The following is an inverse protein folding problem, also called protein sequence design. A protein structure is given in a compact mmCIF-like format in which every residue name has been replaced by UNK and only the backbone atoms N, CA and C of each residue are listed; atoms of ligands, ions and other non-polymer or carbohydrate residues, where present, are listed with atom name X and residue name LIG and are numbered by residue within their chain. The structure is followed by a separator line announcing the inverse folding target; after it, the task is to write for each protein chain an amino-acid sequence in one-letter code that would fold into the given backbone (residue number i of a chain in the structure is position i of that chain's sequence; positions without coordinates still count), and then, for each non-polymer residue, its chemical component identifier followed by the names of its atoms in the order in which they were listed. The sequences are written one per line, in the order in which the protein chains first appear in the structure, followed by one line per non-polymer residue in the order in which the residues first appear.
data_IF_832775441521
#
_entry.id   IF_832775441521
#
_cell.length_a   1.000
_cell.length_b   1.000
_cell.length_c   1.000
_cell.angle_alpha   90.00
_cell.angle_beta   90.00
_cell.angle_gamma   90.00
#
_symmetry.space_group_name_H-M   'P 1'
#
loop_
_entity.id
_entity.type
_entity.pdbx_description
1 polymer ?
#
# COMPACT_ATOMS: atom_id res chain seq x y z
N UNK A 1 -17.41 -3.46 -11.27
CA UNK A 1 -18.03 -3.14 -12.45
C UNK A 1 -19.12 -3.48 -13.08
N UNK A 2 -20.34 -3.04 -13.74
CA UNK A 2 -20.85 -3.32 -14.33
C UNK A 2 -20.75 -2.63 -15.79
N UNK A 3 -21.52 -3.96 -16.75
CA UNK A 3 -21.12 -3.52 -18.41
C UNK A 3 -22.05 -2.52 -18.91
N UNK A 4 -21.18 -1.69 -19.74
CA UNK A 4 -21.71 -0.84 -20.43
C UNK A 4 -21.35 0.80 -19.44
N UNK A 5 -21.16 0.72 -18.06
CA UNK A 5 -20.70 1.59 -17.48
C UNK A 5 -19.81 2.12 -17.57
N UNK A 6 -19.76 3.51 -17.09
CA UNK A 6 -18.40 4.62 -17.70
C UNK A 6 -17.67 4.48 -16.23
N UNK A 7 -16.30 4.56 -16.29
CA UNK A 7 -15.61 4.50 -15.13
C UNK A 7 -14.37 5.59 -15.00
N UNK A 8 -13.99 6.04 -14.14
CA UNK A 8 -12.88 7.43 -13.81
C UNK A 8 -11.37 6.59 -14.12
N UNK A 9 -10.54 7.82 -14.11
CA UNK A 9 -9.03 7.35 -14.66
C UNK A 9 -8.62 6.36 -13.75
N UNK A 10 -8.89 6.04 -12.33
CA UNK A 10 -8.78 4.78 -11.73
C UNK A 10 -9.14 3.26 -12.09
N UNK A 11 -9.52 3.18 -13.09
CA UNK A 11 -9.85 1.94 -13.67
C UNK A 11 -8.60 2.45 -15.17
N UNK A 12 -8.17 2.85 -15.44
CA UNK A 12 -6.85 2.65 -16.77
C UNK A 12 -5.71 1.84 -16.45
N UNK A 13 -6.44 0.61 -16.54
CA UNK A 13 -5.23 -0.40 -16.46
C UNK A 13 -4.78 -0.89 -18.24
N UNK A 14 -3.51 -0.39 -17.79
CA UNK A 14 -3.10 -1.25 -18.85
C UNK A 14 -2.88 -2.41 -19.67
N UNK A 15 -2.72 -3.10 -19.19
CA UNK A 15 -2.64 -4.55 -18.92
C UNK A 15 -3.98 -5.30 -19.75
N UNK A 16 -4.93 -4.30 -19.76
CA UNK A 16 -6.22 -5.16 -20.96
C UNK A 16 -7.28 -3.80 -20.92
N UNK A 17 -6.69 -3.23 -21.62
CA UNK A 17 -7.52 -1.60 -22.15
C UNK A 17 -7.32 -1.19 -23.55
N UNK A 18 -7.91 -0.69 -24.28
CA UNK A 18 -7.83 -0.27 -25.63
C UNK A 18 -7.90 1.31 -25.58
N UNK A 19 -7.18 2.14 -26.48
CA UNK A 19 -7.34 3.26 -26.47
C UNK A 19 -7.38 3.83 -27.97
N UNK A 20 -8.36 4.93 -27.75
CA UNK A 20 -8.25 5.35 -29.37
C UNK A 20 -6.95 6.44 -29.91
N UNK A 21 -5.74 6.26 -30.55
CA UNK A 21 -4.51 6.71 -31.10
C UNK A 21 -4.75 8.15 -30.39
N UNK A 22 -5.51 9.07 -31.25
CA UNK A 22 -5.90 10.58 -31.36
C UNK A 22 -5.66 10.83 -29.29
N UNK A 23 -6.22 10.23 -28.83
CA UNK A 23 -6.45 10.82 -27.16
C UNK A 23 -4.77 10.36 -26.87
N UNK A 24 -3.64 9.64 -27.27
CA UNK A 24 -2.48 9.69 -26.87
C UNK A 24 -2.02 10.87 -27.71
N UNK A 25 -2.08 11.52 -28.49
CA UNK A 25 -1.97 12.50 -29.10
C UNK A 25 -2.04 14.08 -28.48
N UNK A 26 -3.38 14.08 -27.83
CA UNK A 26 -3.69 14.72 -26.86
C UNK A 26 -2.32 15.35 -25.64
N UNK A 27 -1.34 14.65 -25.37
CA UNK A 27 -0.71 14.49 -24.36
C UNK A 27 0.86 14.42 -24.75
N UNK A 28 1.47 15.53 -24.62
CA UNK A 28 2.77 15.65 -25.09
C UNK A 28 3.70 14.66 -24.86
N UNK A 29 3.92 13.81 -23.46
CA UNK A 29 4.32 12.78 -22.77
C UNK A 29 3.28 11.48 -23.03
N UNK A 30 3.20 10.58 -22.80
CA UNK A 30 2.58 8.71 -22.86
C UNK A 30 2.84 8.55 -21.53
N UNK A 31 4.04 7.73 -20.78
CA UNK A 31 3.47 7.25 -19.66
C UNK A 31 5.40 7.99 -19.45
N UNK A 32 5.13 8.36 -18.00
CA UNK A 32 5.92 9.37 -17.24
C UNK A 32 6.57 8.64 -16.26
N UNK A 33 8.14 8.66 -16.87
CA UNK A 33 9.11 7.32 -16.92
C UNK A 33 9.64 7.68 -15.31
N UNK A 34 9.26 9.38 -14.26
CA UNK A 34 9.47 9.17 -13.02
C UNK A 34 8.84 7.72 -12.47
N UNK A 35 7.68 7.57 -12.57
CA UNK A 35 6.70 6.20 -12.22
C UNK A 35 7.67 4.95 -12.55
N UNK A 36 9.17 5.10 -11.66
CA UNK A 36 9.86 3.49 -12.33
C UNK A 36 9.74 2.28 -11.30
N UNK A 37 8.40 2.04 -10.57
CA UNK A 37 7.79 1.05 -10.30
C UNK A 37 6.38 0.43 -10.90
N UNK A 38 6.36 -0.60 -11.31
CA UNK A 38 4.80 -0.79 -11.81
C UNK A 38 3.80 -0.57 -10.99
N UNK A 39 3.33 0.79 -10.55
CA UNK A 39 2.65 1.28 -9.83
C UNK A 39 2.23 2.92 -10.09
N UNK A 40 0.56 3.01 -10.45
CA UNK A 40 0.43 4.39 -10.51
C UNK A 40 1.04 4.80 -12.11
N UNK A 41 1.68 4.73 -13.02
CA UNK A 41 1.77 5.04 -14.25
C UNK A 41 1.09 5.08 -15.02
N UNK A 42 -0.18 4.20 -15.15
CA UNK A 42 -1.23 3.94 -15.81
C UNK A 42 -2.44 4.59 -15.05
N UNK A 43 -2.74 4.82 -14.26
CA UNK A 43 -3.56 5.94 -13.25
C UNK A 43 -3.21 7.54 -13.82
N UNK A 44 -1.82 7.99 -13.51
CA UNK A 44 -1.28 9.09 -14.10
C UNK A 44 -1.71 9.57 -15.55
N UNK A 45 -1.50 8.24 -16.58
CA UNK A 45 -1.70 8.89 -18.03
C UNK A 45 -3.30 8.65 -17.74
N UNK A 46 -3.86 7.56 -17.61
CA UNK A 46 -5.17 7.95 -17.09
C UNK A 46 -5.95 8.95 -16.77
N UNK A 47 -5.76 9.73 -15.97
CA UNK A 47 -5.91 10.99 -15.37
C UNK A 47 -5.83 12.40 -15.70
N UNK A 48 -4.16 12.56 -16.97
CA UNK A 48 -4.23 13.21 -17.66
C UNK A 48 -5.25 13.11 -18.81
N UNK A 49 -5.52 12.18 -19.44
CA UNK A 49 -6.33 11.82 -19.96
C UNK A 49 -7.79 12.11 -19.85
N UNK A 50 -8.17 12.08 -18.78
CA UNK A 50 -9.80 12.18 -17.97
C UNK A 50 -9.75 13.48 -18.12
N UNK A 51 -8.62 14.50 -18.09
CA UNK A 51 -8.43 15.85 -17.96
C UNK A 51 -9.40 16.05 -20.03
N UNK A 52 -9.39 15.48 -20.88
CA UNK A 52 -9.11 15.68 -22.14
C UNK A 52 -10.45 15.26 -22.59
N UNK A 53 -11.34 14.34 -21.90
CA UNK A 53 -12.81 13.98 -21.59
C UNK A 53 -12.64 12.43 -22.12
N UNK A 54 -11.50 11.56 -21.20
CA UNK A 54 -11.78 10.06 -21.72
C UNK A 54 -12.40 9.93 -20.39
N UNK A 55 -13.18 9.06 -21.57
CA UNK A 55 -14.56 7.84 -20.67
C UNK A 55 -13.56 6.37 -20.69
N UNK A 56 -13.45 5.63 -19.72
CA UNK A 56 -13.56 4.35 -19.66
C UNK A 56 -14.61 3.53 -19.84
N UNK A 57 -15.33 2.55 -20.59
CA UNK A 57 -16.03 1.43 -20.77
C UNK A 57 -15.88 0.31 -20.41
N UNK A 58 -16.79 0.02 -19.32
CA UNK A 58 -16.32 -1.66 -18.83
C UNK A 58 -17.08 -2.94 -19.82
N UNK A 59 -16.34 -3.92 -20.07
CA UNK A 59 -16.35 -4.34 -20.75
C UNK A 59 -16.16 -6.39 -20.66
N UNK A 60 -17.20 -6.81 -19.91
CA UNK A 60 -16.68 -7.72 -19.16
C UNK A 60 -16.33 -9.49 -20.18
N UNK A 61 -16.60 -9.34 -21.51
CA UNK A 61 -16.27 -10.08 -22.14
C UNK A 61 -14.84 -9.54 -23.20
N UNK A 62 -14.13 -8.43 -22.80
CA UNK A 62 -12.42 -8.70 -22.81
C UNK A 62 -11.89 -8.94 -21.83
N UNK A 63 -11.50 -10.44 -21.88
CA UNK A 63 -10.80 -10.94 -21.27
C UNK A 63 -9.49 -11.10 -21.13
N UNK A 64 -8.37 -10.65 -20.26
CA UNK A 64 -7.28 -10.71 -20.05
C UNK A 64 -6.80 -11.93 -19.19
N UNK A 65 -5.92 -12.37 -18.97
CA UNK A 65 -5.78 -13.20 -18.12
C UNK A 65 -3.90 -12.98 -17.68
N UNK A 66 -4.19 -12.80 -16.54
CA UNK A 66 -2.41 -12.16 -15.86
C UNK A 66 -1.82 -13.60 -14.93
N UNK A 67 -1.20 -14.16 -15.16
CA UNK A 67 -0.33 -15.01 -14.25
C UNK A 67 0.98 -14.08 -13.63
N UNK A 68 0.41 -14.23 -12.27
CA UNK A 68 0.86 -13.48 -11.09
C UNK A 68 1.28 -14.06 -10.03
N UNK A 69 2.79 -14.74 -10.05
CA UNK A 69 3.32 -15.63 -9.30
C UNK A 69 3.30 -14.64 -7.54
N UNK A 70 3.09 -14.50 -6.56
CA UNK A 70 3.31 -13.48 -4.78
C UNK A 70 3.56 -14.45 -3.96
N UNK A 71 4.64 -14.24 -3.52
CA UNK A 71 4.55 -14.29 -2.26
C UNK A 71 4.35 -13.21 -1.11
N UNK A 72 4.16 -13.24 -0.23
CA UNK A 72 3.99 -12.47 1.15
C UNK A 72 5.12 -11.29 1.11
N UNK A 73 6.49 -11.68 0.89
CA UNK A 73 7.08 -11.21 0.64
C UNK A 73 7.52 -10.29 -0.41
N UNK A 74 7.12 -11.10 -1.80
CA UNK A 74 7.15 -10.43 -3.07
C UNK A 74 5.89 -9.28 -2.99
N UNK A 75 4.90 -9.34 -2.49
CA UNK A 75 3.81 -8.49 -2.38
C UNK A 75 3.74 -7.68 -1.70
N UNK A 76 4.54 -7.99 -0.67
CA UNK A 76 4.64 -6.30 0.58
C UNK A 76 5.75 -5.83 -0.14
N UNK A 77 6.36 -5.93 -0.62
CA UNK A 77 7.46 -5.54 -1.56
C UNK A 77 6.59 -4.66 -2.50
N UNK A 78 5.71 -4.97 -3.55
CA UNK A 78 5.16 -4.40 -3.95
C UNK A 78 4.17 -3.65 -3.23
N UNK A 79 3.10 -3.70 -2.30
CA UNK A 79 2.53 -2.66 -1.50
C UNK A 79 3.87 -1.17 -1.18
N UNK A 80 4.64 -1.74 -0.93
CA UNK A 80 5.69 -0.86 -0.34
C UNK A 80 5.89 0.18 -1.51
N UNK A 81 6.24 -0.44 -2.79
CA UNK A 81 6.40 0.12 -3.68
C UNK A 81 5.35 0.98 -5.26
N UNK A 82 4.05 0.76 -4.78
CA UNK A 82 2.90 1.35 -4.68
C UNK A 82 2.80 2.64 -3.94
N UNK A 83 3.01 2.39 -2.50
CA UNK A 83 3.03 3.51 -1.70
C UNK A 83 3.94 4.45 -1.79
N UNK A 84 5.40 4.53 -2.34
CA UNK A 84 6.11 5.25 -2.94
C UNK A 84 5.57 5.68 -4.07
N UNK A 85 5.29 5.11 -4.93
CA UNK A 85 4.31 6.13 -6.56
C UNK A 85 3.29 6.43 -6.14
N UNK A 86 2.17 6.45 -4.73
CA UNK A 86 1.06 7.47 -5.09
C UNK A 86 1.54 8.20 -4.32
N UNK A 87 2.89 8.60 -3.73
CA UNK A 87 3.24 10.21 -3.13
C UNK A 87 3.75 10.77 -4.69
N UNK A 88 4.32 10.51 -5.20
CA UNK A 88 4.62 11.14 -6.64
C UNK A 88 3.50 11.01 -7.25
N UNK A 89 2.68 10.27 -7.37
CA UNK A 89 1.06 10.95 -8.19
C UNK A 89 0.89 11.99 -7.94
N UNK A 90 0.84 12.27 -6.09
CA UNK A 90 0.23 13.52 -5.16
C UNK A 90 0.94 14.49 -5.94
N UNK A 91 2.03 14.69 -5.58
CA UNK A 91 2.94 15.64 -5.75
C UNK A 91 3.08 15.86 -7.29
N UNK A 92 2.99 14.93 -8.83
CA UNK A 92 2.72 15.78 -9.45
C UNK A 92 1.59 16.34 -10.11
N UNK A 93 0.53 15.63 -9.34
CA UNK A 93 -0.81 15.81 -9.48
C UNK A 93 -1.92 16.06 -8.36
N UNK A 94 -1.83 17.45 -7.14
CA UNK A 94 -2.46 17.17 -6.70
C UNK A 94 -4.19 17.15 -6.48
N UNK A 95 -4.71 17.51 -7.90
CA UNK A 95 -5.71 16.89 -7.82
C UNK A 95 -6.11 15.79 -7.80
N UNK A 96 -5.49 15.13 -7.50
CA UNK A 96 -4.95 12.77 -7.17
C UNK A 96 -5.98 12.92 -5.82
N UNK A 97 -5.53 13.82 -5.13
CA UNK A 97 -5.54 13.71 -3.46
C UNK A 97 -6.86 13.17 -3.12
N UNK A 98 -8.08 13.21 -3.70
CA UNK A 98 -9.09 12.87 -3.38
C UNK A 98 -9.52 11.25 -3.54
N UNK A 99 -8.73 10.35 -4.51
CA UNK A 99 -8.36 9.15 -4.70
C UNK A 99 -7.43 8.44 -3.64
N UNK A 100 -7.11 9.27 -2.90
CA UNK A 100 -6.01 8.93 -1.72
C UNK A 100 -6.26 9.33 -0.42
N UNK A 101 -7.81 9.61 -0.20
CA UNK A 101 -8.78 9.97 0.80
C UNK A 101 -8.25 9.14 2.41
N UNK A 102 -7.98 8.00 2.00
CA UNK A 102 -7.57 6.98 2.95
C UNK A 102 -6.33 7.42 3.71
N UNK A 103 -5.13 7.54 2.67
CA UNK A 103 -3.57 7.75 3.32
C UNK A 103 -3.29 9.08 3.73
N UNK A 104 -4.15 10.68 3.32
CA UNK A 104 -4.36 11.58 3.50
C UNK A 104 -4.66 11.35 5.02
N UNK A 105 -5.88 10.71 5.34
CA UNK A 105 -6.48 10.57 6.83
C UNK A 105 -5.66 9.87 7.62
N UNK A 106 -4.96 8.90 7.22
CA UNK A 106 -3.70 8.16 8.45
C UNK A 106 -3.05 9.00 8.23
N UNK A 107 -2.33 9.95 7.37
CA UNK A 107 -1.41 10.79 7.51
C UNK A 107 -1.63 11.74 8.57
N UNK A 108 -2.77 12.41 8.50
CA UNK A 108 -3.41 13.36 9.66
C UNK A 108 -3.21 12.33 10.93
N UNK A 109 -3.72 11.69 11.04
CA UNK A 109 -3.63 11.10 11.97
C UNK A 109 -2.53 10.81 12.87
N UNK A 110 -1.36 10.66 12.08
CA UNK A 110 -0.29 10.09 12.49
C UNK A 110 0.66 11.53 12.78
N UNK A 111 0.08 12.66 12.20
CA UNK A 111 0.81 13.74 12.73
C UNK A 111 -0.02 14.28 13.88
N UNK A 112 -1.16 13.85 14.50
CA UNK A 112 -1.68 14.67 15.23
C UNK A 112 -1.09 14.03 16.47
N UNK A 113 -0.78 12.74 16.42
CA UNK A 113 0.43 11.94 17.35
C UNK A 113 1.45 12.60 17.53
N UNK A 114 2.18 13.22 16.93
CA UNK A 114 3.58 13.69 16.66
C UNK A 114 3.72 14.37 17.94
N UNK A 115 3.24 15.01 18.64
CA UNK A 115 3.41 15.90 19.50
C UNK A 115 3.54 14.56 21.06
N UNK A 116 3.18 13.78 21.24
CA UNK A 116 2.91 12.86 22.25
C UNK A 116 3.98 11.80 21.88
N UNK A 117 4.38 11.62 21.54
CA UNK A 117 5.22 10.45 21.33
C UNK A 117 6.66 11.01 21.97
N UNK A 118 7.20 10.44 22.46
CA UNK A 118 8.02 11.23 23.58
C UNK A 118 9.29 10.23 23.48
N UNK A 119 8.93 8.81 22.55
CA UNK A 119 9.96 8.05 22.42
C UNK A 119 10.50 7.72 20.89
N UNK A 120 11.44 7.76 20.40
CA UNK A 120 11.72 7.61 18.62
C UNK A 120 12.69 6.24 19.11
N UNK A 121 12.28 5.59 17.67
CA UNK A 121 13.02 4.44 18.70
C UNK A 121 13.93 4.55 16.82
N UNK A 122 15.21 3.51 16.32
CA UNK A 122 16.00 3.83 15.22
C UNK A 122 14.89 3.65 14.36
N UNK A 123 15.13 3.63 13.41
CA UNK A 123 14.95 3.30 11.72
C UNK A 123 14.65 1.89 11.44
N UNK A 124 15.99 1.04 12.05
CA UNK A 124 16.52 -0.30 11.95
C UNK A 124 15.30 -1.07 13.16
N UNK A 125 14.74 -0.53 14.02
CA UNK A 125 14.04 -1.23 14.96
C UNK A 125 12.42 -1.73 14.01
N UNK A 126 11.76 -0.41 13.40
CA UNK A 126 10.79 -0.29 12.42
C UNK A 126 10.84 -1.33 11.53
N UNK A 127 12.19 -1.43 10.74
CA UNK A 127 12.69 -2.00 9.64
C UNK A 127 12.59 -3.44 9.96
N UNK A 128 13.18 -4.03 11.29
CA UNK A 128 12.75 -5.19 11.96
C UNK A 128 11.39 -5.77 12.27
N UNK A 129 10.64 -4.74 12.50
CA UNK A 129 9.69 -5.31 13.13
C UNK A 129 8.62 -5.31 11.90
N UNK A 130 8.65 -4.60 10.54
CA UNK A 130 8.24 -5.32 9.53
C UNK A 130 8.60 -6.32 8.91
N UNK A 131 9.98 -6.75 8.64
CA UNK A 131 10.56 -7.73 8.21
C UNK A 131 9.59 -8.89 8.86
N UNK A 132 9.90 -8.84 10.46
CA UNK A 132 9.20 -9.71 10.72
C UNK A 132 7.99 -9.74 10.79
N UNK A 133 6.94 -8.89 10.67
CA UNK A 133 5.92 -9.36 10.18
C UNK A 133 5.37 -9.72 9.21
N UNK A 134 6.35 -9.55 8.16
CA UNK A 134 5.96 -10.20 6.46
C UNK A 134 6.49 -11.62 6.67
N UNK A 135 7.53 -11.74 7.80
CA UNK A 135 7.72 -13.69 7.68
C UNK A 135 6.83 -14.49 8.57
N UNK A 136 6.16 -13.75 9.54
CA UNK A 136 4.94 -14.08 10.34
C UNK A 136 3.74 -14.43 9.46
N UNK A 137 3.08 -13.96 8.27
CA UNK A 137 2.31 -13.81 7.51
C UNK A 137 2.73 -14.81 6.49
N UNK A 138 4.20 -14.91 6.26
CA UNK A 138 4.97 -15.71 5.21
C UNK A 138 4.85 -17.34 6.03
N UNK A 139 4.47 -17.82 7.21
CA UNK A 139 4.30 -18.58 7.62
C UNK A 139 2.74 -19.39 7.62
N UNK A 140 2.09 -18.53 8.07
CA UNK A 140 0.53 -18.91 8.03
C UNK A 140 0.37 -18.77 6.45
N UNK A 141 0.45 -18.43 5.48
CA UNK A 141 0.42 -18.69 3.65
C UNK A 141 -0.57 -19.89 3.53
N UNK A 142 -0.19 -21.32 4.28
CA UNK A 142 -0.61 -22.45 4.05
C UNK A 142 -2.17 -22.49 5.34
N UNK A 143 -2.24 -21.57 5.82
CA UNK A 143 -3.55 -21.98 7.02
C UNK A 143 -4.59 -20.85 6.64
N UNK A 144 -5.47 -20.94 5.88
CA UNK A 144 -6.06 -19.64 5.31
C UNK A 144 -7.36 -19.71 6.40
N UNK A 145 -7.70 -18.51 7.16
CA UNK A 145 -8.33 -18.09 8.50
C UNK A 145 -8.73 -17.05 8.51
N UNK A 146 -9.53 -16.31 8.95
CA UNK A 146 -10.38 -15.49 9.09
C UNK A 146 -9.74 -14.12 9.60
N UNK A 147 -8.67 -14.88 10.90
CA UNK A 147 -7.59 -14.24 12.24
C UNK A 147 -6.60 -14.13 10.64
N UNK A 148 -6.16 -14.87 10.18
CA UNK A 148 -4.78 -15.03 9.43
C UNK A 148 -5.17 -14.00 8.19
N UNK A 149 -6.11 -13.63 7.71
CA UNK A 149 -6.58 -12.71 6.46
C UNK A 149 -6.77 -11.66 6.95
N UNK A 150 -7.11 -10.90 8.46
CA UNK A 150 -6.78 -10.06 9.25
C UNK A 150 -5.45 -9.38 9.08
N UNK A 151 -4.77 -10.75 9.33
CA UNK A 151 -3.29 -9.93 9.71
C UNK A 151 -2.52 -10.14 8.56
N UNK A 152 -2.93 -10.92 7.31
CA UNK A 152 -2.23 -10.54 6.26
C UNK A 152 -2.67 -8.45 5.76
N UNK A 153 -4.16 -8.59 5.91
CA UNK A 153 -4.17 -7.28 5.34
C UNK A 153 -3.63 -6.23 5.68
N UNK A 154 -3.49 -6.32 7.64
CA UNK A 154 -3.04 -5.34 8.17
C UNK A 154 -1.31 -5.21 7.85
N UNK A 155 -0.33 -6.44 7.64
CA UNK A 155 1.04 -6.47 7.56
C UNK A 155 1.19 -5.60 5.94
N UNK A 156 0.15 -6.06 5.14
CA UNK A 156 0.56 -4.92 3.35
C UNK A 156 -0.51 -4.47 3.73
N UNK A 157 -1.27 -3.71 4.50
CA UNK A 157 -1.24 -2.12 4.19
C UNK A 157 -0.55 -1.36 4.67
N UNK A 158 0.14 -1.98 6.13
CA UNK A 158 1.38 -0.99 6.39
C UNK A 158 2.36 -0.95 5.79
N UNK A 159 2.98 -2.45 4.91
CA UNK A 159 3.56 -2.28 3.77
C UNK A 159 3.78 -0.77 2.91
N UNK A 160 2.52 -0.77 1.99
CA UNK A 160 1.65 0.05 1.63
C UNK A 160 2.33 1.52 1.78
N UNK A 161 1.31 1.70 3.07
CA UNK A 161 1.69 2.71 4.05
C UNK A 161 3.36 3.68 4.49
N UNK A 162 3.75 2.50 4.97
CA UNK A 162 5.60 2.75 4.90
C UNK A 162 6.03 3.70 3.72
N UNK A 163 5.72 3.08 2.35
CA UNK A 163 6.62 3.11 0.99
C UNK A 163 5.66 4.82 1.03
N UNK A 164 4.53 4.90 1.44
CA UNK A 164 4.24 6.50 1.23
C UNK A 164 4.85 6.98 2.16
N UNK A 165 4.91 6.99 3.65
CA UNK A 165 5.57 7.75 4.53
C UNK A 165 7.17 8.02 4.36
N UNK A 166 7.69 7.49 3.84
CA UNK A 166 9.15 7.07 3.42
C UNK A 166 9.61 7.75 2.56
N UNK A 167 8.43 7.75 1.20
CA UNK A 167 8.77 8.96 0.24
C UNK A 167 8.15 10.35 0.54
N UNK A 168 7.36 10.58 1.44
CA UNK A 168 7.26 11.62 1.51
C UNK A 168 8.06 12.60 3.04
N UNK A 169 8.78 11.47 3.81
CA UNK A 169 9.63 12.32 4.78
C UNK A 169 11.24 11.80 4.46
N UNK A 170 11.03 11.02 3.79
CA UNK A 170 12.21 10.47 3.78
C UNK A 170 14.18 11.43 4.33
N UNK A 171 13.96 12.51 4.08
CA UNK A 171 14.72 13.62 4.33
C UNK A 171 14.59 14.09 5.35
N UNK A 172 13.40 14.42 6.08
CA UNK A 172 12.78 15.01 7.13
C UNK A 172 12.88 14.52 8.31
N UNK A 173 13.42 15.58 9.86
CA UNK A 173 13.83 15.05 10.82
C UNK A 173 12.67 14.20 11.77
N UNK A 174 11.54 14.39 11.45
CA UNK A 174 10.74 13.70 11.70
C UNK A 174 10.27 12.36 11.74
N UNK A 175 10.81 11.85 10.46
CA UNK A 175 10.58 10.69 9.58
C UNK A 175 10.81 9.33 11.08
N UNK A 176 11.84 8.68 11.31
CA UNK A 176 11.76 8.06 12.18
C UNK A 176 10.80 8.49 13.49
N UNK A 177 10.40 9.29 13.53
CA UNK A 177 9.11 9.57 14.52
C UNK A 177 7.76 8.82 14.07
N UNK A 178 7.94 9.71 12.69
CA UNK A 178 6.13 9.52 12.49
C UNK A 178 6.19 7.56 11.78
N UNK A 179 7.49 7.10 11.07
CA UNK A 179 7.22 5.72 11.45
C UNK A 179 7.37 5.02 12.77
N UNK A 180 7.55 5.11 13.75
CA UNK A 180 7.51 4.50 15.18
C UNK A 180 5.91 4.43 15.31
N UNK A 181 5.41 5.78 15.11
CA UNK A 181 3.76 6.05 15.23
C UNK A 181 3.08 5.25 14.36
N UNK A 182 2.93 5.47 13.17
CA UNK A 182 2.49 4.29 12.49
C UNK A 182 2.78 2.72 13.03
N UNK A 183 3.48 2.11 13.28
CA UNK A 183 4.09 1.15 13.96
C UNK A 183 3.25 0.77 15.04
N UNK A 184 3.65 1.84 16.22
CA UNK A 184 2.44 1.82 17.31
C UNK A 184 1.33 2.05 17.66
N UNK A 185 0.57 2.38 16.02
CA UNK A 185 -0.80 2.68 16.32
C UNK A 185 -1.61 1.57 15.03
N UNK A 186 -1.16 0.88 14.48
CA UNK A 186 -1.17 0.43 13.26
C UNK A 186 -0.76 -1.43 12.88
N UNK A 187 0.84 -1.44 13.09
CA UNK A 187 0.93 -2.77 13.23
C UNK A 187 1.06 -3.44 14.35
N UNK A 188 1.29 -2.96 15.59
CA UNK A 188 1.18 -3.48 17.00
C UNK A 188 -0.02 -3.89 17.67
N UNK A 189 -0.92 -3.50 17.47
CA UNK A 189 -2.54 -3.56 17.61
C UNK A 189 -3.37 -4.72 16.72
N UNK A 190 -2.68 -4.59 15.42
CA UNK A 190 -2.91 -5.76 14.32
C UNK A 190 -2.38 -7.41 15.14
N UNK A 191 -0.68 -7.10 15.78
CA UNK A 191 -0.08 -8.37 15.78
C UNK A 191 -0.76 -8.25 17.52
N UNK A 192 -1.10 -7.66 18.46
CA UNK A 192 -1.49 -7.83 19.56
C UNK A 192 -3.34 -8.49 19.59
N UNK A 193 -4.20 -8.19 18.42
CA UNK A 193 -5.03 -8.95 18.06
C UNK A 193 -5.03 -10.11 17.66
N UNK A 194 -4.05 -10.08 16.85
CA UNK A 194 -3.76 -12.21 15.89
C UNK A 194 -3.31 -12.79 17.27
N UNK A 195 -2.20 -12.10 18.24
CA UNK A 195 -1.76 -13.18 19.16
C UNK A 195 -3.17 -13.50 20.30
N UNK A 196 -3.82 -12.94 20.48
CA UNK A 196 -5.08 -12.82 21.33
C UNK A 196 -6.43 -13.86 20.72
N UNK A 197 -6.07 -14.27 19.32
CA UNK A 197 -7.60 -14.82 18.57
C UNK A 197 -7.11 -16.28 18.13
N UNK A 198 -5.56 -16.53 18.34
CA UNK A 198 -5.25 -17.66 18.18
C UNK A 198 -5.18 -18.53 19.34
N UNK A 199 -5.81 -19.78 18.58
CA UNK A 199 -6.21 -20.95 20.15
C UNK A 199 -5.14 -21.28 20.14
N UNK A 200 -3.87 -21.71 19.25
CA UNK A 200 -2.89 -22.64 19.67
C UNK A 200 -1.75 -21.95 19.85
N UNK A 201 -1.23 -22.78 21.22
CA UNK A 201 0.02 -22.47 21.98
C UNK A 201 1.15 -21.72 21.33
N UNK A 202 1.37 -23.08 20.21
CA UNK A 202 2.77 -23.31 19.21
C UNK A 202 2.56 -22.24 18.44
N UNK A 203 1.43 -21.68 17.87
CA UNK A 203 1.64 -20.50 16.93
C UNK A 203 1.69 -19.42 17.51
N UNK A 204 1.68 -19.33 19.30
CA UNK A 204 2.05 -17.53 19.97
C UNK A 204 3.13 -17.80 20.36
N UNK A 205 4.10 -19.24 20.38
CA UNK A 205 5.44 -19.39 20.58
C UNK A 205 6.08 -18.60 19.19
N UNK A 206 5.34 -18.95 17.82
CA UNK A 206 5.96 -18.63 16.77
C UNK A 206 6.39 -16.97 16.07
N UNK A 207 5.06 -16.14 17.27
CA UNK A 207 4.94 -14.99 16.91
C UNK A 207 6.06 -14.65 18.19
N UNK A 208 6.56 -14.84 19.07
CA UNK A 208 7.45 -15.02 20.37
C UNK A 208 9.14 -14.61 19.43
N UNK A 209 8.93 -15.88 18.64
CA UNK A 209 10.36 -16.52 17.71
C UNK A 209 10.48 -15.39 16.69
N UNK A 210 9.17 -14.73 16.52
CA UNK A 210 9.73 -13.47 15.21
C UNK A 210 9.35 -12.21 15.76
N UNK A 211 10.37 -12.00 17.35
CA UNK A 211 10.00 -10.70 18.03
C UNK A 211 8.98 -10.16 18.56
N UNK A 212 8.00 -10.28 18.48
CA UNK A 212 6.79 -9.84 18.79
C UNK A 212 6.78 -9.74 20.37
N UNK A 213 7.45 -10.17 21.44
CA UNK A 213 7.07 -10.29 22.56
C UNK A 213 7.19 -8.94 23.29
N UNK A 214 7.77 -7.68 22.89
CA UNK A 214 7.53 -6.53 23.60
C UNK A 214 6.18 -5.91 22.85
N UNK A 215 5.45 -6.70 21.54
CA UNK A 215 4.79 -6.13 21.07
C UNK A 215 3.08 -6.66 21.59
N UNK A 216 3.03 -7.75 22.32
CA UNK A 216 2.07 -8.37 23.04
C UNK A 216 1.55 -8.13 24.25
N UNK A 217 2.92 -7.78 25.36
CA UNK A 217 3.12 -7.65 26.84
C UNK A 217 2.66 -5.89 26.50
#
# INVERSE_FOLDING_TARGET
MKEGDTYDFRHFYTCNISVKRDFLFYETKWFDTDFIYAAFEDVELGYRLSKKGLEIVYQPQILGYHYHYHTSWSFSKRQYKSGVMSYLLIKKHPGTICVLNAQVKRLFNLLLHLPFAQKSYSVDFEERMWKNAIRLISYFESYPNKTVDYLFLKVLDYSYYNGFIDALFKEKSIHSKIRYIHYKQYLRPAIKYFYREIANEDDKKILLQHGFGDAIV
#
